data_IF_747116151968
#
_entry.id   IF_747116151968
#
_cell.length_a   1.000
_cell.length_b   1.000
_cell.length_c   1.000
_cell.angle_alpha   90.00
_cell.angle_beta   90.00
_cell.angle_gamma   90.00
#
_symmetry.space_group_name_H-M   'P 1'
#
loop_
_entity.id
_entity.type
_entity.pdbx_description
1 polymer ?
#
# COMPACT_ATOMS: atom_id res chain seq x y z
N UNK A 1 17.46 -26.65 16.29
CA UNK A 1 16.64 -25.55 15.80
C UNK A 1 15.64 -24.51 16.36
N UNK A 2 15.92 -23.41 16.09
CA UNK A 2 15.44 -22.45 16.59
C UNK A 2 13.72 -22.26 16.75
N UNK A 3 13.13 -22.11 18.01
CA UNK A 3 11.64 -21.79 17.50
C UNK A 3 11.34 -21.49 16.32
N UNK A 4 10.61 -21.92 15.57
CA UNK A 4 9.81 -20.82 14.37
C UNK A 4 8.95 -20.00 15.12
N UNK A 5 8.60 -19.49 16.22
CA UNK A 5 7.69 -18.87 17.04
C UNK A 5 7.90 -17.33 17.78
N UNK A 6 9.14 -16.68 17.67
CA UNK A 6 9.27 -16.02 17.91
C UNK A 6 8.07 -14.59 17.26
N UNK A 7 7.78 -14.36 18.17
CA UNK A 7 6.62 -12.56 17.76
C UNK A 7 7.61 -11.55 16.90
N UNK A 8 8.95 -11.77 17.33
CA UNK A 8 9.93 -10.40 17.04
C UNK A 8 10.45 -10.94 16.09
N UNK A 9 10.30 -12.06 15.41
CA UNK A 9 11.16 -12.50 13.98
C UNK A 9 9.89 -12.67 12.93
N UNK A 10 8.64 -12.78 13.64
CA UNK A 10 7.41 -11.77 12.66
C UNK A 10 7.47 -10.90 11.82
N UNK A 11 7.31 -10.16 13.39
CA UNK A 11 7.32 -8.01 13.03
C UNK A 11 8.25 -8.06 12.14
N UNK A 12 10.05 -8.43 12.62
CA UNK A 12 10.74 -8.54 11.48
C UNK A 12 10.94 -8.23 9.43
N UNK A 13 10.11 -9.38 10.09
CA UNK A 13 9.50 -10.01 8.58
C UNK A 13 8.67 -9.29 7.89
N UNK A 14 7.49 -8.85 8.41
CA UNK A 14 6.53 -8.35 8.20
C UNK A 14 7.32 -6.27 7.96
N UNK A 15 8.18 -5.78 9.19
CA UNK A 15 8.56 -4.61 8.23
C UNK A 15 9.85 -4.99 6.84
N UNK A 16 10.40 -5.45 6.76
CA UNK A 16 11.61 -6.16 5.68
C UNK A 16 10.67 -6.31 4.48
N UNK A 17 9.22 -6.59 4.70
CA UNK A 17 8.39 -7.38 3.40
C UNK A 17 7.71 -5.80 2.78
N UNK A 18 7.36 -5.38 3.65
CA UNK A 18 6.63 -3.59 3.47
C UNK A 18 8.12 -2.69 2.68
N UNK A 19 9.15 -2.89 3.56
CA UNK A 19 10.38 -2.37 2.46
C UNK A 19 10.66 -2.44 1.59
N UNK A 20 10.32 -3.81 0.88
CA UNK A 20 10.45 -4.41 -0.15
C UNK A 20 9.65 -4.18 -1.22
N UNK A 21 8.17 -3.65 -0.85
CA UNK A 21 7.41 -3.59 -1.48
C UNK A 21 7.13 -2.47 -1.77
N UNK A 22 7.76 -1.42 -1.29
CA UNK A 22 7.60 0.13 -0.93
C UNK A 22 9.12 0.76 -2.17
N UNK A 23 10.06 0.11 -2.16
CA UNK A 23 11.27 -0.07 -3.12
C UNK A 23 10.18 0.01 -4.66
N UNK A 24 9.52 -1.73 -4.66
CA UNK A 24 8.92 -2.12 -5.74
C UNK A 24 7.63 -0.66 -6.67
N UNK A 25 7.16 -0.15 -5.17
CA UNK A 25 6.60 0.66 -5.47
C UNK A 25 7.09 2.25 -6.62
N UNK A 26 8.28 2.61 -5.62
CA UNK A 26 8.93 3.52 -5.89
C UNK A 26 9.30 3.41 -7.43
N UNK A 27 10.49 2.28 -7.61
CA UNK A 27 10.60 1.94 -8.82
C UNK A 27 9.38 1.88 -10.19
N UNK A 28 8.37 1.71 -9.76
CA UNK A 28 6.92 1.49 -10.43
C UNK A 28 6.36 2.66 -10.71
N UNK A 29 6.96 3.64 -9.83
CA UNK A 29 6.20 5.21 -10.19
C UNK A 29 4.52 5.18 -9.52
N UNK A 30 4.20 4.17 -8.49
CA UNK A 30 2.59 3.91 -8.11
C UNK A 30 2.45 5.37 -7.26
N UNK A 31 3.33 6.08 -6.85
CA UNK A 31 3.23 7.09 -5.82
C UNK A 31 2.12 6.73 -4.37
N UNK A 32 2.58 5.25 -4.29
CA UNK A 32 2.28 5.07 -3.16
C UNK A 32 3.18 5.15 -1.49
N UNK A 33 3.06 5.60 -0.46
CA UNK A 33 3.68 5.63 0.75
C UNK A 33 3.82 4.81 1.39
N UNK A 34 4.59 4.64 1.72
CA UNK A 34 4.66 3.46 3.36
C UNK A 34 3.34 3.12 3.90
N UNK A 35 2.61 3.83 4.41
CA UNK A 35 1.45 3.96 5.25
C UNK A 35 -0.16 3.63 4.24
N UNK A 36 -0.10 3.77 2.62
CA UNK A 36 -0.77 3.59 2.00
C UNK A 36 -0.69 2.25 1.27
N UNK A 37 0.19 2.28 1.22
CA UNK A 37 1.00 0.89 0.92
C UNK A 37 0.48 -0.48 1.91
N UNK A 38 1.01 -0.08 3.35
CA UNK A 38 0.53 -1.18 4.07
C UNK A 38 -0.99 -1.46 4.30
N UNK A 39 -1.98 -0.63 4.41
CA UNK A 39 -3.45 -0.79 3.95
C UNK A 39 -3.90 -1.38 3.04
N UNK A 40 -2.80 -0.82 1.41
CA UNK A 40 -3.79 -1.83 0.35
C UNK A 40 -3.13 -3.55 0.63
N UNK A 41 -2.09 -3.77 1.85
CA UNK A 41 -1.27 -4.79 1.69
C UNK A 41 -2.51 -5.85 2.69
N UNK A 42 -3.03 -5.09 3.61
CA UNK A 42 -4.04 -5.56 4.81
C UNK A 42 -5.23 -5.57 4.11
N UNK A 43 -5.86 -4.40 2.82
CA UNK A 43 -6.96 -5.14 2.68
C UNK A 43 -7.13 -6.23 1.52
N UNK A 44 -5.49 -6.99 0.53
CA UNK A 44 -5.67 -7.70 0.12
C UNK A 44 -5.76 -8.89 0.77
N UNK A 45 -4.85 -8.99 1.94
CA UNK A 45 -4.90 -10.29 2.51
C UNK A 45 -5.91 -10.49 3.54
N UNK A 46 -7.34 -9.37 3.51
CA UNK A 46 -8.50 -9.82 3.90
C UNK A 46 -9.78 -9.93 2.75
N UNK A 47 -8.92 -10.55 1.63
CA UNK A 47 -9.79 -10.43 0.20
C UNK A 47 -10.23 -9.47 -0.71
N UNK A 48 -9.65 -8.44 -0.28
CA UNK A 48 -10.16 -7.43 -1.32
C UNK A 48 -9.54 -7.42 -2.97
N UNK A 49 -9.79 -7.45 -3.76
CA UNK A 49 -9.31 -7.96 -4.74
C UNK A 49 -8.31 -6.67 -5.30
N UNK A 50 -7.22 -6.95 -5.65
CA UNK A 50 -6.03 -6.35 -6.19
C UNK A 50 -6.30 -5.42 -7.36
N UNK A 51 -7.12 -5.62 -7.94
CA UNK A 51 -7.07 -4.35 -9.30
C UNK A 51 -8.51 -3.92 -9.04
N UNK A 52 -9.58 -3.94 -8.47
CA UNK A 52 -10.80 -3.54 -8.08
C UNK A 52 -10.13 -2.20 -6.94
N UNK A 53 -9.40 -2.87 -5.61
CA UNK A 53 -8.63 -1.83 -4.92
C UNK A 53 -8.03 -0.29 -5.73
N UNK A 54 -6.98 -0.86 -6.83
CA UNK A 54 -6.27 -0.23 -7.88
C UNK A 54 -7.21 0.92 -8.24
N UNK A 55 -8.60 0.18 -9.27
CA UNK A 55 -9.29 1.16 -9.81
C UNK A 55 -9.69 2.39 -8.77
N UNK A 56 -9.99 2.42 -7.42
CA UNK A 56 -10.95 3.20 -6.68
C UNK A 56 -9.53 3.82 -6.05
N UNK A 57 -8.39 3.45 -6.07
CA UNK A 57 -7.06 4.65 -5.49
C UNK A 57 -7.14 5.15 -6.90
N UNK A 58 -6.81 5.25 -7.69
CA UNK A 58 -7.30 6.03 -9.52
C UNK A 58 -8.31 6.89 -9.51
N UNK A 59 -9.21 6.42 -8.75
CA UNK A 59 -10.77 7.31 -9.13
C UNK A 59 -10.75 8.43 -7.88
N UNK A 60 -10.61 7.92 -7.16
CA UNK A 60 -10.28 8.87 -5.51
C UNK A 60 -9.17 9.88 -5.88
N UNK A 61 -8.21 9.91 -6.39
CA UNK A 61 -6.85 10.98 -6.49
C UNK A 61 -7.13 11.52 -7.94
N UNK A 62 -7.82 11.34 -9.22
CA UNK A 62 -8.60 11.77 -9.88
C UNK A 62 -9.41 12.83 -9.26
N UNK A 63 -10.42 12.28 -8.08
CA UNK A 63 -11.43 13.02 -7.86
C UNK A 63 -11.21 14.49 -7.02
N UNK A 64 -9.33 14.03 -6.33
CA UNK A 64 -9.07 14.64 -5.66
C UNK A 64 -8.25 15.87 -6.60
N UNK A 65 -7.74 15.87 -7.55
CA UNK A 65 -7.05 16.50 -8.31
C UNK A 65 -8.50 17.02 -9.28
N UNK A 66 -9.58 17.11 -9.78
CA UNK A 66 -10.47 17.93 -10.25
C UNK A 66 -11.38 18.88 -9.25
N UNK A 67 -11.59 18.29 -7.85
CA UNK A 67 -11.85 19.32 -6.83
C UNK A 67 -10.96 20.22 -6.58
N UNK A 68 -9.53 20.32 -6.30
CA UNK A 68 -8.64 21.58 -6.39
C UNK A 68 -8.48 22.25 -7.18
N UNK A 69 -8.91 21.34 -8.93
CA UNK A 69 -9.26 22.30 -9.92
C UNK A 69 -9.94 22.89 -9.87
N UNK A 70 -11.27 22.96 -9.06
CA UNK A 70 -12.70 23.56 -8.99
C UNK A 70 -12.63 24.81 -7.75
N UNK A 71 -11.95 24.62 -6.77
CA UNK A 71 -11.76 25.33 -6.10
C UNK A 71 -10.54 26.37 -5.96
N UNK A 72 -9.60 26.33 -6.80
CA UNK A 72 -8.57 27.35 -7.26
C UNK A 72 -8.97 28.06 -8.82
N UNK A 73 -10.03 28.24 -8.99
CA UNK A 73 -10.18 29.30 -9.65
C UNK A 73 -11.52 30.04 -9.57
#
# INVERSE_FOLDING_TARGET
MPPMNDPEAKKRAARETIDILHEISTLLNTDLDRQSLSYCVSLIENGVNPEALAAVIKELRARQERDEARLGA
#
